data_IF_917434852533
#
_entry.id   IF_917434852533
#
_cell.length_a   1.000
_cell.length_b   1.000
_cell.length_c   1.000
_cell.angle_alpha   90.00
_cell.angle_beta   90.00
_cell.angle_gamma   90.00
#
_symmetry.space_group_name_H-M   'P 1'
#
loop_
_entity.id
_entity.type
_entity.pdbx_description
1 polymer ?
#
# COMPACT_ATOMS: atom_id res chain seq x y z
N UNK A 1 13.24 -9.87 -48.69
CA UNK A 1 13.74 -10.07 -47.29
C UNK A 1 12.58 -9.92 -46.58
N UNK A 2 12.19 -11.03 -45.46
CA UNK A 2 10.65 -10.57 -44.91
C UNK A 2 11.32 -11.05 -43.49
N UNK A 3 11.28 -9.14 -42.75
CA UNK A 3 12.02 -9.19 -41.28
C UNK A 3 10.44 -9.74 -40.68
N UNK A 4 10.55 -11.02 -40.00
CA UNK A 4 9.47 -11.85 -39.46
C UNK A 4 9.96 -11.22 -37.73
N UNK A 5 9.42 -10.20 -37.30
CA UNK A 5 10.23 -10.09 -35.57
C UNK A 5 9.11 -11.39 -34.99
N UNK A 6 9.79 -12.26 -34.51
CA UNK A 6 9.23 -13.37 -34.15
C UNK A 6 8.60 -12.67 -32.36
N UNK A 7 7.29 -12.27 -32.41
CA UNK A 7 7.16 -12.15 -30.88
C UNK A 7 7.28 -13.24 -30.01
N UNK A 8 8.63 -13.27 -29.19
CA UNK A 8 8.64 -13.78 -28.44
C UNK A 8 7.57 -14.01 -27.34
N UNK A 9 6.45 -15.01 -27.42
CA UNK A 9 6.02 -15.14 -26.13
C UNK A 9 6.81 -15.31 -25.16
N UNK A 10 6.26 -14.38 -24.10
CA UNK A 10 6.80 -14.34 -22.94
C UNK A 10 6.89 -15.50 -21.66
N UNK A 11 8.17 -15.48 -21.39
CA UNK A 11 7.86 -17.18 -20.80
C UNK A 11 7.80 -17.57 -19.42
N UNK A 12 6.27 -16.40 -19.05
CA UNK A 12 5.74 -16.66 -17.64
C UNK A 12 4.05 -15.76 -18.12
N UNK A 13 3.49 -17.02 -17.23
CA UNK A 13 1.57 -16.66 -17.72
C UNK A 13 1.65 -15.40 -16.53
N UNK A 14 1.01 -14.16 -17.23
CA UNK A 14 0.99 -13.44 -16.21
C UNK A 14 -0.64 -13.03 -16.32
N UNK A 15 -1.58 -11.65 -15.36
CA UNK A 15 -2.18 -11.80 -15.09
C UNK A 15 -3.14 -10.53 -14.79
N UNK A 16 -3.81 -9.90 -15.35
CA UNK A 16 -4.26 -8.63 -14.87
C UNK A 16 -5.37 -8.95 -13.78
N UNK A 17 -4.97 -8.11 -12.10
CA UNK A 17 -6.09 -8.32 -11.44
C UNK A 17 -6.39 -6.77 -10.34
N UNK A 18 -7.00 -7.08 -9.31
CA UNK A 18 -7.08 -6.05 -8.55
C UNK A 18 -6.84 -6.34 -7.24
N UNK A 19 -5.82 -5.24 -6.77
CA UNK A 19 -5.82 -5.37 -4.89
C UNK A 19 -6.34 -4.52 -4.35
N UNK A 20 -7.47 -5.68 -3.67
CA UNK A 20 -7.89 -5.18 -2.39
C UNK A 20 -7.38 -4.31 -1.17
N UNK A 21 -6.99 -3.32 -0.67
CA UNK A 21 -6.18 -3.54 0.70
C UNK A 21 -7.16 -2.73 1.45
N UNK A 22 -7.13 -3.37 2.51
CA UNK A 22 -8.57 -2.78 3.79
C UNK A 22 -7.92 -2.40 5.22
N UNK A 23 -8.16 -1.40 5.23
CA UNK A 23 -7.13 -1.02 6.73
C UNK A 23 -8.13 -0.90 8.19
N UNK A 24 -8.41 -1.57 8.85
CA UNK A 24 -8.83 -1.83 10.28
C UNK A 24 -8.36 -1.69 11.51
N UNK A 25 -9.11 -1.85 12.33
CA UNK A 25 -8.95 -2.08 13.87
C UNK A 25 -9.08 -3.49 14.02
N UNK A 26 -8.12 -3.92 14.78
CA UNK A 26 -7.85 -5.25 15.02
C UNK A 26 -8.92 -6.32 15.51
N UNK A 27 -9.69 -5.41 15.90
CA UNK A 27 -11.08 -6.34 16.67
C UNK A 27 -11.87 -6.39 15.57
N UNK A 28 -11.87 -5.67 14.34
CA UNK A 28 -12.81 -6.40 13.08
C UNK A 28 -11.84 -7.51 12.14
N UNK A 29 -10.81 -7.79 12.45
CA UNK A 29 -9.66 -8.79 11.62
C UNK A 29 -10.52 -9.55 11.62
N UNK A 30 -10.70 -10.81 12.24
CA UNK A 30 -11.45 -11.85 12.44
C UNK A 30 -12.66 -12.21 11.27
N UNK A 31 -13.35 -11.12 11.59
CA UNK A 31 -14.49 -10.89 10.51
C UNK A 31 -14.45 -10.59 9.47
N UNK A 32 -13.45 -9.79 8.55
CA UNK A 32 -13.32 -9.37 7.66
C UNK A 32 -12.09 -10.86 6.96
N UNK A 33 -11.76 -10.72 7.29
CA UNK A 33 -10.67 -12.24 7.09
C UNK A 33 -11.40 -13.34 6.88
N UNK A 34 -12.73 -14.06 7.81
CA UNK A 34 -13.30 -15.11 7.45
C UNK A 34 -14.40 -14.64 5.71
N UNK A 35 -14.81 -12.95 5.84
CA UNK A 35 -15.83 -12.99 4.83
C UNK A 35 -14.38 -12.27 3.24
N UNK A 36 -13.15 -12.23 3.17
CA UNK A 36 -12.79 -11.90 2.21
C UNK A 36 -12.58 -13.53 1.60
N UNK A 37 -12.25 -14.46 2.38
CA UNK A 37 -12.38 -15.58 2.02
C UNK A 37 -13.15 -16.39 1.05
N UNK A 38 -14.46 -16.22 1.81
CA UNK A 38 -15.63 -16.44 1.63
C UNK A 38 -16.10 -15.88 0.42
N UNK A 39 -15.86 -14.56 -0.25
CA UNK A 39 -16.04 -13.76 -1.43
C UNK A 39 -14.77 -14.45 -2.09
N UNK A 40 -14.03 -15.57 -2.45
CA UNK A 40 -13.32 -15.99 -2.82
C UNK A 40 -12.07 -14.96 -3.49
N UNK A 41 -11.65 -14.42 -2.09
CA UNK A 41 -10.74 -13.59 -2.71
C UNK A 41 -9.23 -14.51 -2.10
N UNK A 42 -8.40 -13.87 -3.42
CA UNK A 42 -6.82 -15.24 -3.45
C UNK A 42 -6.29 -14.63 -2.45
N UNK A 43 -5.30 -15.51 -1.84
CA UNK A 43 -4.29 -14.97 -1.24
C UNK A 43 -4.38 -13.45 -0.13
N UNK A 44 -5.69 -13.92 0.87
CA UNK A 44 -5.18 -13.15 1.85
C UNK A 44 -4.43 -12.33 2.77
N UNK A 45 -3.75 -11.72 2.89
CA UNK A 45 -2.98 -11.49 3.95
C UNK A 45 -3.11 -10.41 4.73
N UNK A 46 -2.41 -10.61 5.89
CA UNK A 46 -3.19 -10.12 7.21
C UNK A 46 -1.20 -9.05 7.60
N UNK A 47 -0.83 -7.73 7.55
CA UNK A 47 0.10 -7.20 8.09
C UNK A 47 -0.26 -6.42 9.24
N UNK A 48 0.29 -6.85 10.69
CA UNK A 48 0.12 -5.97 11.59
C UNK A 48 0.84 -4.22 11.64
N UNK A 49 -0.47 -3.74 12.05
CA UNK A 49 0.37 -2.12 12.18
C UNK A 49 -0.17 -1.13 12.91
N UNK A 50 -0.27 0.07 12.73
CA UNK A 50 -1.15 0.92 13.47
C UNK A 50 -1.64 2.47 12.82
N UNK A 51 -2.68 2.67 13.41
CA UNK A 51 -3.39 4.01 12.68
C UNK A 51 -2.91 5.17 13.77
N UNK A 52 -2.83 6.37 13.69
CA UNK A 52 -2.00 7.09 14.25
C UNK A 52 -3.56 8.93 13.99
N UNK A 53 -3.99 8.97 15.09
CA UNK A 53 -4.72 9.35 15.38
C UNK A 53 -4.25 10.64 15.97
N UNK A 54 -5.53 12.11 16.17
CA UNK A 54 -5.10 13.35 16.77
C UNK A 54 -6.23 12.92 17.87
N UNK A 55 -5.93 12.75 19.48
CA UNK A 55 -6.82 12.70 20.57
C UNK A 55 -6.98 14.39 21.07
N UNK A 56 -8.39 15.09 21.35
CA UNK A 56 -8.34 16.07 21.81
C UNK A 56 -8.85 16.44 23.15
N UNK A 57 -8.84 16.07 24.32
CA UNK A 57 -8.86 15.87 25.60
C UNK A 57 -8.76 17.36 26.50
N UNK A 58 -9.66 17.96 26.87
CA UNK A 58 -9.82 18.99 28.31
C UNK A 58 -8.13 19.22 28.77
N UNK A 59 -8.18 20.99 28.83
CA UNK A 59 -7.07 20.31 30.19
C UNK A 59 -7.48 20.40 31.09
N UNK A 60 -6.33 19.54 32.11
CA UNK A 60 -6.76 19.30 33.73
C UNK A 60 -6.50 20.14 34.14
N UNK A 61 -8.18 20.43 35.26
CA UNK A 61 -8.38 21.60 36.12
C UNK A 61 -8.59 22.96 35.76
N UNK A 62 -9.69 22.37 34.65
CA UNK A 62 -11.08 23.32 33.94
C UNK A 62 -10.38 24.43 33.25
N UNK A 63 -8.47 24.44 33.07
CA UNK A 63 -7.84 25.57 32.25
C UNK A 63 -8.59 25.34 30.65
N UNK A 64 -8.76 26.31 30.33
CA UNK A 64 -9.39 26.61 29.10
C UNK A 64 -8.72 26.21 27.81
N UNK A 65 -9.22 25.72 26.47
CA UNK A 65 -8.22 24.97 25.90
C UNK A 65 -8.44 23.52 25.50
N UNK A 66 -7.74 22.81 24.65
CA UNK A 66 -7.69 21.39 24.61
C UNK A 66 -6.19 21.36 24.56
N UNK A 67 -6.01 19.76 25.02
CA UNK A 67 -4.56 19.18 24.81
C UNK A 67 -4.50 18.25 23.35
N UNK A 68 -3.92 18.52 22.51
CA UNK A 68 -3.78 16.98 21.43
C UNK A 68 -2.66 16.35 21.87
N UNK A 69 -2.94 15.04 22.00
CA UNK A 69 -1.93 14.02 21.44
C UNK A 69 -2.45 13.14 20.57
N UNK A 70 -1.06 12.60 19.84
CA UNK A 70 -0.73 11.38 19.03
C UNK A 70 -1.22 10.44 20.04
N UNK A 71 -2.86 9.66 19.01
CA UNK A 71 -2.81 7.87 19.72
C UNK A 71 -2.42 7.21 18.82
N UNK A 72 -2.20 6.32 19.09
CA UNK A 72 -1.64 4.99 18.19
C UNK A 72 -2.80 4.33 18.16
N UNK A 73 -3.53 3.38 17.34
CA UNK A 73 -4.65 2.31 17.56
C UNK A 73 -4.10 1.37 16.25
N UNK A 74 -4.13 0.28 17.36
CA UNK A 74 -3.77 -1.10 16.71
C UNK A 74 -4.36 -1.57 15.74
N UNK A 75 -4.24 -1.75 14.47
CA UNK A 75 -4.53 -1.83 13.54
C UNK A 75 -3.96 -2.98 12.23
N UNK A 76 -4.88 -3.62 11.57
CA UNK A 76 -4.57 -5.02 10.34
C UNK A 76 -4.64 -3.82 9.21
N UNK A 77 -3.47 -4.37 8.54
CA UNK A 77 -4.01 -4.16 6.58
C UNK A 77 -4.29 -5.80 5.98
N UNK A 78 -4.83 -5.72 5.39
CA UNK A 78 -5.44 -6.61 5.32
C UNK A 78 -5.26 -6.38 3.47
N UNK A 79 -4.63 -7.73 3.07
CA UNK A 79 -4.60 -7.39 1.55
C UNK A 79 -5.01 -8.66 0.51
N UNK A 80 -5.91 -8.36 -0.14
CA UNK A 80 -6.41 -9.63 -1.17
C UNK A 80 -6.21 -9.26 -2.60
N UNK A 81 -6.62 -10.39 -3.29
CA UNK A 81 -6.32 -10.00 -4.77
C UNK A 81 -7.81 -10.65 -5.49
N UNK A 82 -8.04 -10.08 -6.30
CA UNK A 82 -9.50 -10.78 -6.54
C UNK A 82 -9.59 -10.26 -8.30
N UNK A 83 -10.21 -10.75 -9.19
CA UNK A 83 -10.21 -10.27 -10.23
C UNK A 83 -10.84 -9.11 -10.71
N UNK A 84 -10.39 -8.20 -11.64
CA UNK A 84 -10.76 -6.98 -12.18
C UNK A 84 -12.17 -6.54 -11.92
N UNK A 85 -13.17 -7.12 -12.49
CA UNK A 85 -14.39 -6.87 -12.95
C UNK A 85 -15.16 -6.83 -11.30
N UNK A 86 -14.50 -7.81 -10.53
CA UNK A 86 -15.13 -8.04 -9.09
C UNK A 86 -14.46 -7.30 -7.99
N UNK A 87 -13.78 -6.57 -8.33
CA UNK A 87 -13.10 -5.16 -6.76
C UNK A 87 -13.88 -4.54 -6.77
N UNK A 88 -15.04 -4.08 -7.23
CA UNK A 88 -15.94 -2.68 -6.43
C UNK A 88 -16.87 -3.35 -5.76
N UNK A 89 -17.42 -4.55 -6.27
CA UNK A 89 -18.54 -5.54 -5.46
C UNK A 89 -18.17 -6.27 -4.14
N UNK A 90 -16.49 -6.42 -4.16
CA UNK A 90 -16.05 -7.23 -2.82
C UNK A 90 -15.57 -6.04 -1.83
N UNK A 91 -15.32 -4.93 -2.33
CA UNK A 91 -15.14 -3.67 -1.37
C UNK A 91 -16.59 -3.05 -1.06
N UNK A 92 -17.72 -3.12 -1.85
CA UNK A 92 -18.72 -3.06 -1.45
C UNK A 92 -19.41 -3.66 0.02
N UNK A 93 -19.40 -5.03 -0.46
CA UNK A 93 -19.77 -6.16 0.69
C UNK A 93 -18.89 -6.20 1.89
N UNK A 94 -17.33 -5.77 1.95
CA UNK A 94 -16.81 -5.52 2.83
C UNK A 94 -17.12 -4.17 3.31
N UNK A 95 -17.62 -3.09 3.09
CA UNK A 95 -17.71 -1.72 3.54
C UNK A 95 -19.38 -2.32 4.49
N UNK A 96 -20.05 -3.16 3.64
CA UNK A 96 -21.25 -3.05 4.35
C UNK A 96 -20.84 -4.29 5.96
N UNK A 97 -20.38 -5.33 5.52
CA UNK A 97 -19.87 -6.32 6.39
C UNK A 97 -19.11 -5.59 8.03
N UNK A 98 -17.84 -4.73 7.58
CA UNK A 98 -16.93 -3.51 8.43
C UNK A 98 -18.13 -2.67 8.94
N UNK A 99 -18.92 -1.99 8.38
CA UNK A 99 -19.44 -1.41 8.72
C UNK A 99 -18.29 0.10 8.32
N UNK A 100 -17.72 0.13 7.69
CA UNK A 100 -16.19 0.59 6.95
C UNK A 100 -16.85 2.35 6.82
N UNK A 101 -18.48 2.24 6.30
CA UNK A 101 -19.25 3.86 6.32
C UNK A 101 -18.89 4.42 7.47
N UNK A 102 -19.11 4.11 8.09
CA UNK A 102 -19.27 4.81 9.77
C UNK A 102 -17.64 5.11 10.38
N UNK A 103 -17.61 6.44 10.55
CA UNK A 103 -16.24 7.20 11.22
C UNK A 103 -15.52 6.81 11.80
N UNK A 104 -14.43 6.44 11.55
CA UNK A 104 -13.28 5.48 12.15
C UNK A 104 -13.06 4.34 12.42
N UNK A 105 -13.83 3.73 11.56
CA UNK A 105 -13.60 1.99 11.39
C UNK A 105 -12.90 1.60 10.50
N UNK A 106 -12.11 2.61 9.44
CA UNK A 106 -10.78 2.15 8.30
C UNK A 106 -11.15 2.61 6.97
N UNK A 107 -10.28 1.90 6.52
CA UNK A 107 -10.17 2.35 4.83
C UNK A 107 -10.07 1.29 3.84
N UNK A 108 -10.64 0.96 2.68
CA UNK A 108 -10.37 0.36 1.86
C UNK A 108 -10.30 0.73 0.68
N UNK A 109 -9.43 0.30 -0.39
CA UNK A 109 -9.00 0.75 -1.88
C UNK A 109 -8.54 -0.47 -2.48
N UNK A 110 -8.77 -0.07 -4.12
CA UNK A 110 -8.38 -1.18 -4.95
C UNK A 110 -7.07 -0.87 -5.47
N UNK A 111 -6.53 -1.16 -6.32
CA UNK A 111 -5.05 -1.12 -7.06
C UNK A 111 -5.19 -2.16 -8.32
N UNK A 112 -4.91 -1.72 -9.53
CA UNK A 112 -4.54 -2.32 -10.82
C UNK A 112 -3.38 -3.07 -10.81
N UNK A 113 -2.79 -3.98 -10.73
CA UNK A 113 -1.96 -5.29 -10.75
C UNK A 113 -1.40 -5.90 -12.01
N UNK A 114 -0.18 -6.65 -12.38
CA UNK A 114 -0.77 -7.59 -13.21
C UNK A 114 0.48 -8.57 -12.09
N UNK A 115 0.17 -9.79 -11.84
CA UNK A 115 0.14 -10.54 -11.32
C UNK A 115 1.24 -11.83 -12.10
N UNK A 116 2.09 -12.24 -11.93
CA UNK A 116 3.42 -13.11 -12.54
C UNK A 116 3.25 -14.09 -11.27
N UNK A 117 3.12 -15.30 -12.12
CA UNK A 117 2.43 -17.02 -11.42
C UNK A 117 3.63 -17.79 -12.58
N UNK A 118 4.02 -18.56 -11.85
CA UNK A 118 4.95 -20.04 -12.60
C UNK A 118 4.02 -20.63 -13.28
N UNK A 119 3.83 -21.12 -14.61
CA UNK A 119 2.91 -22.03 -15.25
C UNK A 119 3.33 -23.40 -14.17
N UNK A 120 1.61 -23.69 -13.55
CA UNK A 120 1.67 -25.21 -12.80
C UNK A 120 2.44 -26.10 -13.40
N UNK A 121 3.48 -26.82 -12.66
CA UNK A 121 3.91 -28.16 -12.96
C UNK A 121 2.80 -28.91 -13.46
N UNK A 122 2.57 -29.61 -14.45
CA UNK A 122 1.55 -30.15 -14.93
C UNK A 122 1.73 -31.90 -13.70
N UNK A 123 1.65 -31.48 -13.02
CA UNK A 123 1.30 -32.63 -11.72
C UNK A 123 0.07 -32.48 -10.86
N UNK A 124 -0.91 -32.99 -11.26
CA UNK A 124 -2.12 -33.22 -10.64
C UNK A 124 -2.93 -32.14 -9.57
N UNK A 125 -2.20 -31.68 -8.63
CA UNK A 125 -2.41 -31.40 -7.45
C UNK A 125 -3.02 -29.36 -7.24
N UNK A 126 -4.55 -29.67 -7.97
CA UNK A 126 -4.91 -28.50 -7.49
C UNK A 126 -4.90 -27.68 -6.59
N UNK A 127 -3.95 -26.61 -6.54
CA UNK A 127 -4.12 -26.03 -5.30
C UNK A 127 -5.58 -25.57 -4.64
N UNK A 128 -5.40 -26.24 -2.93
CA UNK A 128 -6.28 -26.44 -2.15
C UNK A 128 -7.07 -25.15 -1.84
N UNK A 129 -6.72 -23.96 -1.95
CA UNK A 129 -6.99 -22.86 -2.08
C UNK A 129 -8.42 -22.44 -2.89
N UNK A 130 -8.52 -23.39 -4.02
CA UNK A 130 -9.68 -23.17 -5.40
C UNK A 130 -10.40 -24.38 -4.78
N UNK A 131 -10.64 -24.75 -3.76
CA UNK A 131 -12.18 -26.23 -3.81
C UNK A 131 -13.21 -25.88 -3.41
N UNK A 132 -13.79 -24.04 -3.13
CA UNK A 132 -15.09 -23.97 -2.82
C UNK A 132 -15.42 -22.58 -4.26
N UNK A 133 -16.41 -22.83 -4.93
CA UNK A 133 -16.65 -21.84 -5.69
C UNK A 133 -16.89 -20.97 -4.90
N UNK A 134 -16.63 -19.36 -5.46
CA UNK A 134 -16.70 -18.27 -4.65
C UNK A 134 -17.89 -17.95 -4.46
N UNK A 135 -18.45 -17.39 -3.19
CA UNK A 135 -19.50 -16.77 -2.81
C UNK A 135 -19.69 -15.62 -3.84
N UNK A 136 -20.84 -15.28 -4.83
CA UNK A 136 -20.97 -14.12 -5.47
C UNK A 136 -21.02 -12.90 -4.07
N UNK A 137 -20.58 -11.68 -4.40
CA UNK A 137 -20.81 -11.21 -3.47
C UNK A 137 -22.07 -10.35 -3.14
N UNK A 138 -22.49 -10.59 -2.13
CA UNK A 138 -23.69 -10.06 -1.53
C UNK A 138 -24.07 -8.97 -3.00
N UNK A 139 -25.24 -8.47 -3.36
CA UNK A 139 -25.19 -7.23 -4.33
C UNK A 139 -26.25 -6.24 -3.12
N UNK A 140 -25.92 -6.38 -1.89
CA UNK A 140 -26.42 -5.56 -0.89
C UNK A 140 -25.31 -3.97 -1.38
N UNK A 141 -25.90 -3.29 -1.97
CA UNK A 141 -25.66 -1.89 -2.29
C UNK A 141 -25.97 -1.36 -1.14
N UNK A 142 -24.38 -0.94 -0.60
CA UNK A 142 -24.94 -0.29 0.86
C UNK A 142 -25.23 1.35 0.59
N UNK A 143 -26.32 1.21 1.01
CA UNK A 143 -26.94 2.15 0.51
C UNK A 143 -26.35 3.25 0.95
N UNK A 144 -25.74 4.42 -0.43
CA UNK A 144 -25.15 6.25 -0.57
C UNK A 144 -23.69 5.63 -0.50
N UNK A 145 -23.34 4.91 -0.09
CA UNK A 145 -21.52 4.97 -0.22
C UNK A 145 -20.90 4.67 -1.86
N UNK A 146 -20.57 6.27 -2.15
CA UNK A 146 -19.98 6.29 -3.17
C UNK A 146 -18.20 5.96 -2.97
N UNK A 147 -17.65 5.33 -3.72
CA UNK A 147 -16.19 5.35 -3.95
C UNK A 147 -15.41 6.34 -4.10
N UNK A 148 -14.36 6.84 -3.63
CA UNK A 148 -13.79 7.97 -4.44
C UNK A 148 -13.07 7.25 -5.39
N UNK A 149 -13.04 8.25 -6.53
CA UNK A 149 -11.87 8.08 -7.67
C UNK A 149 -11.22 8.77 -7.64
N UNK A 150 -10.12 8.70 -8.32
CA UNK A 150 -8.72 9.30 -8.63
C UNK A 150 -7.65 9.90 -7.53
N UNK A 151 -7.66 8.34 -7.07
CA UNK A 151 -6.61 8.71 -5.78
C UNK A 151 -5.27 7.91 -5.90
N UNK A 152 -4.19 8.27 -5.45
CA UNK A 152 -3.25 8.05 -5.17
C UNK A 152 -2.81 7.36 -3.56
N UNK A 153 -1.81 6.47 -3.28
CA UNK A 153 -1.05 5.86 -2.07
C UNK A 153 0.38 6.45 -2.43
N UNK A 154 0.52 7.14 -1.10
CA UNK A 154 1.83 6.99 -1.01
C UNK A 154 2.39 6.59 0.37
N UNK A 155 3.71 6.34 -0.06
CA UNK A 155 4.33 5.25 0.92
C UNK A 155 5.38 5.80 1.15
N UNK A 156 5.89 6.04 2.46
CA UNK A 156 7.48 6.31 3.15
C UNK A 156 7.45 4.75 3.73
N UNK A 157 9.01 4.99 3.56
CA UNK A 157 9.91 3.86 4.31
C UNK A 157 10.93 4.48 4.67
N UNK A 158 11.04 4.58 6.08
CA UNK A 158 11.60 5.18 7.15
C UNK A 158 12.64 4.37 7.40
N UNK A 159 14.52 5.19 7.81
CA UNK A 159 15.16 4.40 8.18
C UNK A 159 15.41 4.81 9.70
N UNK A 160 14.76 5.40 10.56
CA UNK A 160 14.19 5.51 12.00
C UNK A 160 13.92 5.63 12.95
N UNK A 161 14.14 5.20 13.28
CA UNK A 161 13.10 4.37 14.55
C UNK A 161 12.26 6.02 15.07
N UNK A 162 10.60 6.02 15.27
CA UNK A 162 10.04 7.24 16.04
C UNK A 162 9.73 8.24 14.43
N UNK A 163 10.02 7.95 13.35
CA UNK A 163 10.00 8.93 12.01
C UNK A 163 8.83 8.64 11.47
N UNK A 164 8.48 7.32 11.55
CA UNK A 164 6.88 6.86 11.19
C UNK A 164 5.80 8.15 12.03
N UNK A 165 6.09 7.93 13.39
CA UNK A 165 5.13 8.95 13.83
C UNK A 165 5.16 10.16 13.84
N UNK A 166 6.33 10.51 13.52
CA UNK A 166 6.52 12.42 13.12
C UNK A 166 5.67 12.84 11.55
N UNK A 167 6.19 11.56 10.61
CA UNK A 167 5.38 11.80 9.71
C UNK A 167 3.79 11.21 9.50
N UNK A 168 3.35 10.58 10.33
CA UNK A 168 1.78 10.57 10.40
C UNK A 168 1.35 11.49 11.06
N UNK A 169 1.94 12.70 11.83
CA UNK A 169 1.94 13.86 12.31
C UNK A 169 1.65 14.96 11.39
N UNK A 170 2.31 14.98 10.46
CA UNK A 170 2.13 15.96 9.52
C UNK A 170 0.82 15.49 8.51
N UNK A 171 1.20 14.48 7.99
CA UNK A 171 -0.12 13.59 7.32
C UNK A 171 -1.54 14.32 7.68
N UNK A 172 -1.59 14.25 9.55
CA UNK A 172 -2.78 14.23 10.03
C UNK A 172 -2.47 16.05 10.01
N UNK A 173 -1.86 16.94 9.95
CA UNK A 173 -1.80 18.35 9.77
C UNK A 173 -2.65 19.10 8.15
N UNK A 174 -1.88 18.00 7.40
CA UNK A 174 -2.58 18.33 6.10
C UNK A 174 -3.95 17.58 6.11
N UNK A 175 -4.41 17.33 6.71
CA UNK A 175 -5.83 16.68 6.73
C UNK A 175 -6.19 16.05 6.27
N UNK A 176 -5.77 14.70 5.14
CA UNK A 176 -5.89 13.95 4.11
C UNK A 176 -6.51 12.76 4.71
N UNK A 177 -5.60 11.95 5.45
CA UNK A 177 -6.44 10.68 5.74
C UNK A 177 -5.89 9.88 6.92
N UNK A 178 -6.49 9.27 7.48
CA UNK A 178 -5.81 8.60 8.53
C UNK A 178 -4.34 7.78 8.06
N UNK A 179 -3.30 8.09 8.92
CA UNK A 179 -2.05 7.37 8.27
C UNK A 179 -2.13 5.95 8.85
N UNK A 180 -1.58 5.08 8.30
CA UNK A 180 -0.99 3.63 8.68
C UNK A 180 0.14 3.66 8.46
N UNK A 181 0.81 3.28 10.14
CA UNK A 181 2.53 2.73 9.91
C UNK A 181 2.30 1.25 10.16
N UNK A 182 2.80 0.56 9.62
CA UNK A 182 3.76 -1.10 9.47
C UNK A 182 4.98 -0.71 9.98
N UNK A 183 5.97 -2.00 9.96
CA UNK A 183 7.22 -1.95 10.45
C UNK A 183 7.51 -2.80 8.86
N UNK A 184 9.02 -3.24 9.01
CA UNK A 184 9.97 -3.91 8.14
C UNK A 184 11.02 -3.99 8.09
N UNK A 185 12.03 -4.94 7.70
CA UNK A 185 13.45 -4.39 7.47
C UNK A 185 13.52 -4.46 6.05
N UNK A 186 14.80 -3.77 5.73
CA UNK A 186 15.69 -3.15 5.03
C UNK A 186 17.03 -4.45 4.33
N UNK A 187 16.44 -4.45 3.18
CA UNK A 187 18.06 -4.99 2.72
C UNK A 187 18.41 -4.19 1.39
N UNK A 188 19.31 -3.96 1.37
CA UNK A 188 20.45 -3.06 0.11
C UNK A 188 21.36 -3.41 -0.39
N UNK A 189 21.62 -2.61 -1.67
CA UNK A 189 22.99 -2.89 -1.91
C UNK A 189 24.33 -2.03 -1.25
N UNK A 190 23.48 -1.33 -0.62
CA UNK A 190 24.97 -0.73 0.62
C UNK A 190 25.54 -1.33 1.61
N UNK A 191 24.49 -2.25 2.27
CA UNK A 191 24.94 -3.49 3.27
C UNK A 191 25.81 -3.87 2.80
N UNK A 192 25.94 -4.56 1.82
CA UNK A 192 26.67 -5.50 0.89
C UNK A 192 28.26 -4.85 0.87
N UNK A 193 28.39 -3.76 0.44
CA UNK A 193 29.59 -2.81 0.12
C UNK A 193 30.64 -2.36 1.32
N UNK A 194 30.18 -2.74 2.60
CA UNK A 194 31.12 -2.52 3.82
C UNK A 194 32.64 -1.98 4.11
N UNK A 195 32.43 -1.16 3.06
CA UNK A 195 33.77 0.16 2.82
C UNK A 195 33.21 1.45 3.21
N UNK A 196 31.94 1.50 3.37
CA UNK A 196 31.96 2.81 4.63
C UNK A 196 31.01 2.47 5.22
N UNK A 197 31.79 2.27 7.19
CA UNK A 197 30.55 2.01 8.30
C UNK A 197 29.25 2.93 8.39
N UNK A 198 28.44 3.69 7.54
CA UNK A 198 27.63 4.32 7.76
C UNK A 198 26.32 2.76 7.78
N UNK A 199 26.00 2.72 9.10
CA UNK A 199 25.20 1.20 9.29
C UNK A 199 23.89 1.80 9.28
N UNK A 200 22.85 2.27 8.46
CA UNK A 200 21.95 1.80 7.90
C UNK A 200 20.72 1.45 8.92
N UNK A 201 20.31 1.54 9.84
CA UNK A 201 19.20 0.45 10.40
C UNK A 201 18.34 -0.61 9.55
N UNK A 202 18.54 -1.66 10.07
CA UNK A 202 17.48 -2.44 9.25
C UNK A 202 15.80 -2.63 9.24
N UNK A 203 16.07 -2.02 10.49
CA UNK A 203 14.16 -1.75 10.95
C UNK A 203 14.12 -0.61 10.33
N UNK A 204 12.77 -0.64 9.47
CA UNK A 204 11.81 0.18 8.48
C UNK A 204 10.61 0.21 9.14
N UNK A 205 10.23 2.19 9.46
CA UNK A 205 8.54 2.22 9.24
C UNK A 205 7.93 2.51 7.98
N UNK A 206 7.06 2.20 7.74
CA UNK A 206 6.18 2.24 6.43
C UNK A 206 5.07 3.35 6.99
N UNK A 207 5.19 4.60 6.36
CA UNK A 207 4.36 5.08 6.61
C UNK A 207 3.48 4.80 5.20
N UNK A 208 1.80 4.82 5.20
CA UNK A 208 1.07 4.95 4.18
C UNK A 208 -0.18 5.64 4.39
N UNK A 209 -0.09 6.62 3.85
CA UNK A 209 -1.48 7.90 3.38
C UNK A 209 -2.11 7.68 1.74
N UNK A 210 -3.65 7.44 2.09
CA UNK A 210 -4.58 7.48 0.69
C UNK A 210 -5.11 9.04 0.16
N UNK A 211 -4.68 10.05 -0.77
CA UNK A 211 -4.54 11.10 -1.13
C UNK A 211 -5.35 11.58 -2.65
N UNK A 212 -5.87 12.57 -2.65
CA UNK A 212 -6.45 12.56 -3.91
C UNK A 212 -4.75 12.63 -5.09
N UNK A 213 -5.52 11.99 -6.19
CA UNK A 213 -4.40 11.71 -6.92
C UNK A 213 -3.59 13.08 -7.09
N UNK A 214 -4.58 14.03 -7.60
CA UNK A 214 -4.07 15.57 -7.84
C UNK A 214 -2.99 16.31 -6.69
N UNK A 215 -2.87 16.18 -5.55
CA UNK A 215 -2.59 16.66 -4.77
C UNK A 215 -1.29 15.49 -4.23
N UNK A 216 -1.20 14.44 -4.90
CA UNK A 216 -0.34 13.47 -4.28
C UNK A 216 1.24 14.06 -4.30
N UNK A 217 1.83 14.63 -5.57
CA UNK A 217 3.19 15.17 -5.65
C UNK A 217 3.47 16.63 -4.53
N UNK A 218 2.58 17.20 -4.08
CA UNK A 218 2.82 18.06 -3.39
C UNK A 218 2.78 17.51 -1.92
N UNK A 219 1.74 16.77 -1.71
CA UNK A 219 1.92 15.97 -0.54
C UNK A 219 3.43 15.57 -0.59
N UNK A 220 4.16 14.72 -1.35
CA UNK A 220 5.11 14.24 -1.37
C UNK A 220 6.08 14.87 -1.21
N UNK A 221 6.30 16.12 -1.45
CA UNK A 221 7.38 16.99 -1.43
C UNK A 221 7.45 17.58 0.19
N UNK A 222 5.85 17.69 0.63
CA UNK A 222 6.03 18.43 2.10
C UNK A 222 6.65 17.22 3.21
N UNK A 223 6.61 15.63 2.67
CA UNK A 223 6.83 14.43 3.31
C UNK A 223 8.10 14.40 3.09
N UNK A 224 8.79 14.85 1.88
CA UNK A 224 10.38 14.75 1.79
C UNK A 224 10.96 15.51 2.66
N UNK A 225 10.63 17.18 2.93
CA UNK A 225 11.47 17.85 3.93
C UNK A 225 11.29 17.80 4.86
N UNK A 226 9.55 17.15 5.68
CA UNK A 226 9.55 16.86 7.00
C UNK A 226 10.08 15.48 7.54
N UNK A 227 10.63 14.93 6.59
CA UNK A 227 10.85 13.53 6.63
C UNK A 227 12.28 13.72 6.59
N UNK A 228 12.74 14.80 5.93
CA UNK A 228 14.22 14.55 5.43
C UNK A 228 14.99 13.78 4.91
N UNK A 229 13.65 13.37 3.76
CA UNK A 229 14.46 12.14 3.02
C UNK A 229 15.08 12.65 2.33
N UNK A 230 15.99 14.00 1.86
CA UNK A 230 16.61 14.31 1.13
C UNK A 230 18.31 14.16 1.75
N UNK A 231 18.57 13.83 2.98
CA UNK A 231 19.58 13.08 3.30
C UNK A 231 19.88 11.61 3.01
N UNK A 232 21.00 11.16 3.05
CA UNK A 232 21.63 9.58 3.04
C UNK A 232 20.56 9.31 3.50
N UNK A 233 20.20 7.72 3.46
CA UNK A 233 19.84 7.31 4.54
C UNK A 233 19.14 7.17 5.23
N UNK A 234 18.15 8.25 4.88
CA UNK A 234 17.00 8.70 5.52
C UNK A 234 15.52 7.61 5.23
N UNK A 235 15.11 7.03 4.19
CA UNK A 235 14.56 6.45 3.87
C UNK A 235 14.14 6.90 2.12
N UNK A 236 12.72 6.36 1.87
CA UNK A 236 12.75 6.60 0.55
C UNK A 236 10.87 6.85 0.20
N UNK A 237 10.39 7.64 -0.66
CA UNK A 237 9.01 7.73 -0.97
C UNK A 237 8.48 7.80 -2.12
N UNK A 238 7.26 6.87 -2.12
CA UNK A 238 6.81 6.67 -3.46
C UNK A 238 5.63 6.71 -3.71
N UNK A 239 4.65 6.98 -5.05
CA UNK A 239 3.46 6.94 -5.40
C UNK A 239 3.01 5.72 -5.74
N UNK A 240 1.80 5.05 -6.22
CA UNK A 240 1.31 4.17 -6.88
C UNK A 240 -0.30 4.41 -6.66
N UNK A 241 -0.88 4.03 -7.98
CA UNK A 241 -2.64 4.96 -8.42
C UNK A 241 -3.44 3.73 -7.38
N UNK A 242 -4.20 4.96 -7.47
CA UNK A 242 -5.73 3.88 -6.96
C UNK A 242 -6.51 3.96 -7.45
N UNK A 243 -7.74 3.12 -7.86
CA UNK A 243 -8.30 3.03 -8.65
C UNK A 243 -9.73 3.29 -8.46
N UNK A 244 -9.83 3.14 -6.78
CA UNK A 244 -11.46 3.45 -6.23
C UNK A 244 -11.10 3.04 -4.58
N UNK A 245 -11.50 3.77 -3.98
CA UNK A 245 -11.83 3.80 -2.48
C UNK A 245 -12.89 4.30 -1.40
N UNK A 246 -13.02 4.36 -0.31
CA UNK A 246 -13.56 4.77 0.61
C UNK A 246 -12.39 5.30 1.79
N UNK A 247 -11.93 5.91 2.34
CA UNK A 247 -11.04 6.82 3.29
C UNK A 247 -11.86 7.24 3.86
N UNK A 248 -10.78 6.51 5.46
CA UNK A 248 -10.97 7.27 6.93
C UNK A 248 -11.17 8.51 7.29
N UNK A 249 -11.31 10.17 7.08
CA UNK A 249 -11.21 10.93 7.08
C UNK A 249 -11.10 11.85 8.49
N UNK A 250 -11.61 10.42 9.27
CA UNK A 250 -11.75 10.92 10.99
C UNK A 250 -10.55 11.37 11.86
N UNK A 251 -9.54 12.14 11.26
CA UNK A 251 -8.26 12.32 11.67
C UNK A 251 -8.29 12.51 13.14
N UNK A 252 -9.39 13.07 14.01
CA UNK A 252 -9.19 12.97 15.24
C UNK A 252 -10.47 13.00 16.25
N UNK A 253 -10.17 12.26 17.61
CA UNK A 253 -10.61 11.63 18.22
C UNK A 253 -11.31 12.57 19.20
N UNK A 254 -12.39 12.67 19.33
CA UNK A 254 -13.68 14.02 20.56
C UNK A 254 -14.66 14.53 20.13
N UNK A 255 -15.10 15.23 20.91
CA UNK A 255 -16.49 15.98 20.70
C UNK A 255 -16.36 16.85 19.25
N UNK A 256 -16.80 16.36 18.29
CA UNK A 256 -16.64 16.92 17.02
C UNK A 256 -18.13 17.84 16.77
N UNK A 257 -18.01 19.03 16.92
CA UNK A 257 -19.19 19.82 17.17
C UNK A 257 -19.50 19.95 15.67
N UNK A 258 -20.48 19.21 14.62
CA UNK A 258 -20.90 19.38 13.57
C UNK A 258 -19.84 19.96 12.09
N UNK A 259 -18.69 19.64 12.18
CA UNK A 259 -18.06 19.55 11.46
C UNK A 259 -18.24 18.80 9.89
N UNK A 260 -18.94 19.67 8.68
CA UNK A 260 -18.91 18.56 7.23
C UNK A 260 -17.21 18.26 7.25
N UNK A 261 -17.50 16.54 7.09
CA UNK A 261 -16.13 15.91 6.05
C UNK A 261 -15.43 16.74 5.13
N UNK A 262 -14.20 16.52 5.05
CA UNK A 262 -13.33 17.30 4.13
C UNK A 262 -14.29 16.97 2.72
N UNK A 263 -14.28 15.35 2.43
CA UNK A 263 -15.22 14.76 1.36
C UNK A 263 -16.74 15.52 0.98
N UNK A 264 -17.21 15.92 2.52
CA UNK A 264 -18.66 17.01 2.14
C UNK A 264 -18.27 18.02 1.99
N UNK A 265 -17.63 18.93 2.17
CA UNK A 265 -17.02 19.94 1.40
C UNK A 265 -16.65 19.99 0.16
N UNK A 266 -15.31 19.03 -0.03
CA UNK A 266 -15.51 18.97 -1.45
C UNK A 266 -16.47 18.50 -2.39
N UNK A 267 -17.12 17.82 -2.19
CA UNK A 267 -18.42 17.31 -2.84
C UNK A 267 -19.24 18.66 -2.99
N UNK A 268 -19.52 19.04 -1.94
CA UNK A 268 -20.65 20.74 -2.01
C UNK A 268 -20.00 22.17 -2.82
N UNK A 269 -18.46 21.97 -3.20
CA UNK A 269 -17.36 22.52 -3.99
C UNK A 269 -17.66 22.23 -5.48
N UNK A 270 -17.38 20.56 -5.42
CA UNK A 270 -17.51 19.63 -6.97
C UNK A 270 -18.98 20.83 -7.38
N UNK A 271 -19.84 20.32 -6.58
CA UNK A 271 -21.26 20.79 -6.73
C UNK A 271 -21.36 22.12 -7.16
N UNK A 272 -20.82 23.68 -6.41
CA UNK A 272 -21.13 24.87 -6.63
C UNK A 272 -20.35 25.26 -8.07
N UNK A 273 -19.40 24.45 -8.40
CA UNK A 273 -18.57 24.76 -9.25
C UNK A 273 -19.03 24.08 -10.61
N UNK A 274 -19.36 23.47 -10.19
CA UNK A 274 -19.76 22.49 -11.91
C UNK A 274 -18.72 21.27 -12.69
N UNK A 275 -18.06 20.87 -11.35
CA UNK A 275 -17.16 19.80 -11.62
C UNK A 275 -15.41 20.49 -10.93
N UNK A 276 -14.80 19.34 -11.33
CA UNK A 276 -13.81 18.83 -10.71
C UNK A 276 -12.14 20.28 -10.81
N UNK A 277 -12.52 21.20 -11.92
CA UNK A 277 -11.42 21.87 -12.72
C UNK A 277 -11.03 22.84 -11.62
N UNK A 278 -11.90 23.18 -10.05
CA UNK A 278 -10.90 24.03 -9.64
C UNK A 278 -9.66 23.38 -9.38
N UNK A 279 -9.86 21.98 -8.62
CA UNK A 279 -9.30 21.69 -7.90
C UNK A 279 -7.88 21.53 -8.48
N UNK A 280 -7.47 21.83 -9.29
CA UNK A 280 -6.35 22.11 -10.25
C UNK A 280 -5.27 23.22 -10.49
N UNK A 281 -6.60 24.53 -10.05
CA UNK A 281 -5.51 26.03 -9.35
C UNK A 281 -5.17 25.99 -7.86
N UNK A 282 -5.08 25.24 -6.90
CA UNK A 282 -4.00 24.93 -5.93
C UNK A 282 -2.70 24.12 -6.24
N UNK A 283 -2.80 23.51 -6.82
CA UNK A 283 -1.36 23.32 -7.93
C UNK A 283 -0.35 24.50 -8.22
N UNK A 284 -0.98 25.11 -8.73
CA UNK A 284 -0.50 26.23 -9.21
C UNK A 284 0.45 27.50 -7.99
N UNK A 285 -0.32 27.30 -6.75
CA UNK A 285 0.21 28.07 -6.14
C UNK A 285 1.54 27.26 -5.29
N UNK A 286 1.79 26.05 -5.24
CA UNK A 286 3.08 25.19 -4.73
C UNK A 286 4.49 24.98 -5.57
N UNK A 287 4.93 25.95 -5.90
CA UNK A 287 6.53 25.95 -6.34
C UNK A 287 6.68 26.88 -7.64
N UNK A 288 7.35 27.82 -7.65
CA UNK A 288 8.52 28.00 -8.85
C UNK A 288 9.12 27.30 -9.31
N UNK A 289 9.41 27.04 -10.48
CA UNK A 289 9.65 26.57 -11.36
C UNK A 289 11.22 25.82 -11.10
N UNK A 290 11.67 26.60 -9.87
CA UNK A 290 13.22 26.92 -9.76
C UNK A 290 13.96 25.92 -8.97
N UNK A 291 12.85 24.68 -8.45
CA UNK A 291 13.77 23.60 -7.30
C UNK A 291 13.97 22.47 -8.41
N UNK A 292 15.29 22.92 -8.88
CA UNK A 292 15.44 21.49 -9.83
C UNK A 292 16.26 20.36 -9.10
N UNK A 293 16.66 21.00 -7.52
CA UNK A 293 17.00 19.87 -7.18
C UNK A 293 16.52 18.56 -6.22
N UNK A 294 14.93 18.71 -6.37
CA UNK A 294 14.01 17.88 -6.08
C UNK A 294 13.18 17.01 -7.13
N UNK A 295 13.90 16.46 -8.67
CA UNK A 295 13.31 15.81 -9.17
C UNK A 295 13.05 14.34 -8.97
N UNK A 296 11.29 14.22 -9.20
CA UNK A 296 10.97 12.84 -8.48
C UNK A 296 10.79 12.48 -10.36
N UNK A 297 11.94 11.12 -9.73
CA UNK A 297 11.88 10.04 -10.80
C UNK A 297 10.73 9.25 -11.37
N UNK A 298 10.23 9.49 -12.50
CA UNK A 298 8.87 8.90 -13.08
C UNK A 298 9.52 7.63 -13.53
N UNK A 299 8.68 7.01 -14.33
CA UNK A 299 8.39 5.70 -14.73
C UNK A 299 8.65 4.91 -13.85
N UNK A 300 8.69 4.78 -12.37
CA UNK A 300 8.63 3.72 -11.55
C UNK A 300 8.23 2.50 -11.21
N UNK A 301 8.20 1.47 -11.07
CA UNK A 301 7.40 0.01 -10.98
C UNK A 301 7.71 -0.56 -9.33
N UNK A 302 6.81 -0.71 -8.18
CA UNK A 302 6.49 -1.34 -7.72
C UNK A 302 6.44 -2.83 -7.88
N UNK A 303 7.61 -3.73 -7.45
CA UNK A 303 7.38 -5.31 -7.38
C UNK A 303 7.32 -5.64 -5.85
N UNK A 304 5.77 -6.65 -5.59
CA UNK A 304 5.88 -7.24 -4.81
C UNK A 304 5.96 -8.32 -4.92
N UNK A 305 6.73 -9.31 -3.59
CA UNK A 305 7.20 -10.58 -3.89
C UNK A 305 6.57 -11.17 -2.38
N UNK A 306 5.74 -12.51 -2.59
CA UNK A 306 4.90 -13.11 -1.81
C UNK A 306 5.51 -14.44 -1.12
N UNK A 307 6.33 -14.27 -0.49
CA UNK A 307 7.30 -16.10 -0.04
C UNK A 307 6.84 -16.94 1.54
N UNK A 308 7.30 -17.72 1.34
CA UNK A 308 7.71 -18.62 2.76
C UNK A 308 8.54 -17.29 3.72
N UNK A 309 7.93 -17.73 4.66
CA UNK A 309 9.04 -16.78 5.84
C UNK A 309 10.99 -17.49 6.11
N UNK A 310 11.27 -16.13 6.21
CA UNK A 310 12.75 -16.70 6.00
C UNK A 310 13.15 -16.75 4.38
N UNK A 311 12.86 -16.84 3.53
CA UNK A 311 13.06 -17.00 1.67
C UNK A 311 13.08 -15.67 1.19
N UNK A 312 12.55 -14.63 2.44
CA UNK A 312 12.94 -12.79 1.54
C UNK A 312 14.01 -13.04 0.77
N UNK A 313 15.15 -13.40 1.51
CA UNK A 313 16.74 -13.02 1.10
C UNK A 313 17.12 -13.23 -0.18
N UNK A 314 16.66 -14.85 -0.12
CA UNK A 314 17.26 -15.36 -1.22
C UNK A 314 17.10 -14.32 -2.46
N UNK A 315 15.36 -14.13 -2.48
CA UNK A 315 14.63 -13.24 -3.94
C UNK A 315 15.06 -11.81 -3.96
N UNK A 316 15.33 -11.25 -2.73
CA UNK A 316 15.77 -10.11 -2.93
C UNK A 316 17.64 -9.54 -3.50
N UNK A 317 18.22 -11.10 -2.89
CA UNK A 317 19.53 -11.36 -3.45
C UNK A 317 19.46 -10.83 -4.91
N UNK A 318 18.66 -12.26 -5.41
CA UNK A 318 18.49 -12.45 -6.92
C UNK A 318 17.76 -10.52 -7.74
N UNK A 319 17.02 -9.95 -7.03
CA UNK A 319 16.54 -9.13 -7.58
C UNK A 319 17.52 -7.52 -7.40
N UNK A 320 18.33 -7.43 -6.72
CA UNK A 320 19.81 -6.82 -6.10
C UNK A 320 20.89 -6.83 -7.73
N UNK A 321 21.10 -8.58 -7.50
CA UNK A 321 21.95 -9.25 -9.21
C UNK A 321 21.59 -8.68 -10.26
N UNK A 322 20.32 -8.30 -10.30
CA UNK A 322 19.26 -7.99 -11.80
C UNK A 322 19.25 -6.79 -11.61
N UNK A 323 19.79 -5.69 -10.32
CA UNK A 323 19.66 -4.13 -10.65
C UNK A 323 18.85 -3.48 -9.79
N UNK A 324 18.30 -4.04 -9.14
CA UNK A 324 17.25 -3.65 -8.17
C UNK A 324 18.34 -2.81 -6.81
N UNK A 325 18.26 -1.82 -6.36
CA UNK A 325 18.75 -0.89 -4.91
C UNK A 325 17.92 -1.38 -3.49
N UNK A 326 17.44 -2.11 -4.05
CA UNK A 326 17.13 -3.00 -2.55
C UNK A 326 15.87 -3.66 -2.50
N UNK A 327 15.04 -3.75 -1.09
CA UNK A 327 13.90 -4.21 -0.81
C UNK A 327 13.11 -3.81 0.50
N UNK A 328 12.25 -4.05 0.86
CA UNK A 328 11.85 -3.85 1.79
C UNK A 328 11.08 -5.30 2.52
N UNK A 329 11.21 -5.42 3.67
CA UNK A 329 10.32 -7.16 3.89
C UNK A 329 9.65 -6.58 5.29
N UNK A 330 7.91 -7.27 4.96
CA UNK A 330 7.50 -6.93 5.70
C UNK A 330 7.22 -8.68 5.90
N UNK A 331 6.86 -8.31 7.66
CA UNK A 331 6.15 -10.09 7.54
C UNK A 331 4.19 -10.34 7.91
N UNK A 332 3.97 -10.76 7.29
CA UNK A 332 2.80 -10.86 6.74
C UNK A 332 2.16 -12.39 7.10
N UNK A 333 0.64 -12.69 7.73
CA UNK A 333 -0.01 -13.55 7.69
C UNK A 333 -0.87 -14.22 6.28
N UNK A 334 -0.67 -15.05 5.98
CA UNK A 334 -1.49 -15.82 5.15
C UNK A 334 -2.84 -16.28 5.65
N UNK A 335 -4.08 -15.83 4.81
CA UNK A 335 -5.12 -16.33 5.58
C UNK A 335 -5.91 -17.46 4.37
N UNK A 336 -5.72 -18.48 4.26
CA UNK A 336 -6.76 -19.52 3.84
C UNK A 336 -7.82 -20.21 4.63
N UNK A 337 -9.09 -20.67 3.38
CA UNK A 337 -10.23 -22.16 3.80
C UNK A 337 -9.47 -22.96 4.72
N UNK A 338 -8.26 -23.03 5.09
CA UNK A 338 -7.70 -24.61 5.67
C UNK A 338 -7.90 -23.64 7.21
N UNK A 339 -6.92 -22.26 7.27
CA UNK A 339 -6.37 -21.64 8.22
C UNK A 339 -7.90 -21.36 9.17
N UNK A 340 -8.86 -20.97 9.03
CA UNK A 340 -9.85 -21.36 9.39
C UNK A 340 -9.74 -22.38 11.37
N UNK A 341 -9.27 -23.03 10.50
CA UNK A 341 -9.26 -24.64 11.42
C UNK A 341 -8.14 -23.74 12.68
N UNK A 342 -7.01 -23.15 12.60
CA UNK A 342 -5.73 -22.57 13.33
C UNK A 342 -4.90 -22.41 13.15
N UNK A 343 -4.43 -22.68 11.64
CA UNK A 343 -2.66 -22.69 11.10
C UNK A 343 -2.73 -21.33 10.38
N UNK A 344 -2.28 -20.22 10.86
CA UNK A 344 -2.00 -19.16 9.91
C UNK A 344 -0.70 -19.16 9.49
N UNK A 345 -0.34 -19.60 8.19
CA UNK A 345 1.02 -19.58 7.38
C UNK A 345 1.73 -18.19 7.51
N UNK A 346 2.79 -18.28 8.14
CA UNK A 346 3.71 -16.84 8.39
C UNK A 346 4.26 -16.82 6.91
N UNK A 347 4.22 -15.56 6.19
CA UNK A 347 4.87 -15.23 4.87
C UNK A 347 5.56 -13.85 4.85
N UNK A 348 6.23 -13.73 4.29
CA UNK A 348 7.30 -12.53 3.71
C UNK A 348 6.82 -11.96 2.69
N UNK A 349 6.76 -10.45 3.04
CA UNK A 349 6.19 -9.61 1.48
C UNK A 349 7.43 -8.53 1.58
N UNK A 350 8.23 -9.20 0.06
CA UNK A 350 9.35 -8.31 -0.09
C UNK A 350 8.86 -7.11 -0.95
N UNK A 351 9.07 -5.96 -0.73
CA UNK A 351 8.52 -4.65 -1.49
C UNK A 351 9.52 -4.06 -2.13
N UNK A 352 9.85 -3.96 -4.01
CA UNK A 352 10.68 -3.56 -4.82
C UNK A 352 10.43 -2.49 -5.29
N UNK A 353 11.23 -1.28 -5.39
CA UNK A 353 10.59 -0.34 -6.32
C UNK A 353 12.31 -0.27 -7.41
N UNK A 354 11.56 0.36 -8.48
CA UNK A 354 12.54 -0.31 -9.63
C UNK A 354 12.34 1.12 -11.11
N UNK A 355 13.09 0.96 -11.57
CA UNK A 355 13.15 2.28 -12.95
C UNK A 355 11.80 0.82 -13.66
N UNK A 356 11.47 1.47 -14.78
CA UNK A 356 10.37 0.57 -15.41
C UNK A 356 11.06 -0.41 -16.53
N UNK A 357 12.06 0.28 -16.90
CA UNK A 357 13.28 -0.14 -17.57
C UNK A 357 13.72 -1.53 -17.27
N UNK A 358 14.24 -1.86 -16.06
CA UNK A 358 14.76 -2.92 -15.90
C UNK A 358 13.79 -4.01 -14.96
N UNK A 359 11.73 -3.44 -14.79
CA UNK A 359 11.11 -4.59 -14.45
C UNK A 359 11.28 -5.65 -14.82
N UNK A 360 10.96 -5.84 -16.14
CA UNK A 360 11.04 -7.13 -16.53
C UNK A 360 12.14 -8.30 -16.48
N UNK A 361 13.57 -7.58 -16.36
CA UNK A 361 14.56 -8.32 -16.04
C UNK A 361 14.62 -8.75 -14.32
N UNK A 362 14.07 -8.05 -13.28
CA UNK A 362 14.20 -8.18 -12.16
C UNK A 362 13.05 -9.34 -11.87
N UNK A 363 11.65 -9.00 -12.67
CA UNK A 363 10.81 -10.25 -12.06
C UNK A 363 11.33 -11.30 -13.05
N UNK A 364 11.77 -11.42 -14.22
CA UNK A 364 12.75 -12.56 -14.51
C UNK A 364 13.41 -13.28 -13.60
N UNK A 365 14.50 -12.36 -13.03
CA UNK A 365 15.27 -12.77 -12.27
C UNK A 365 14.65 -13.60 -10.50
N UNK A 366 13.55 -12.95 -10.40
CA UNK A 366 12.82 -13.63 -8.94
C UNK A 366 11.84 -14.59 -9.65
N UNK A 367 11.51 -14.76 -10.65
CA UNK A 367 10.63 -16.05 -11.10
C UNK A 367 12.00 -17.45 -11.72
N UNK A 368 13.34 -17.52 -11.95
CA UNK A 368 14.12 -17.97 -11.67
C UNK A 368 14.62 -18.31 -10.22
N UNK A 369 14.92 -17.38 -9.36
CA UNK A 369 15.30 -17.67 -8.25
C UNK A 369 14.26 -18.33 -7.58
N UNK A 370 13.24 -18.18 -7.88
CA UNK A 370 12.00 -19.29 -6.99
C UNK A 370 11.35 -20.43 -7.76
N UNK A 371 12.15 -20.99 -8.76
CA UNK A 371 12.27 -22.69 -9.36
C UNK A 371 12.34 -23.86 -8.73
N UNK A 372 13.42 -23.36 -7.90
CA UNK A 372 14.68 -24.63 -7.56
C UNK A 372 13.33 -24.94 -6.21
N UNK A 373 12.48 -24.55 -5.76
CA UNK A 373 11.60 -24.89 -4.87
C UNK A 373 10.20 -24.24 -4.75
N UNK A 374 9.10 -25.71 -4.62
CA UNK A 374 8.07 -24.97 -4.62
C UNK A 374 7.26 -24.19 -3.59
N UNK A 375 7.89 -23.94 -2.61
CA UNK A 375 8.02 -23.11 -1.45
C UNK A 375 8.22 -21.64 -1.81
N UNK A 376 8.82 -21.31 -2.72
CA UNK A 376 9.36 -20.12 -2.29
C UNK A 376 8.71 -19.06 -2.34
N UNK A 377 8.46 -19.06 -3.71
CA UNK A 377 7.12 -17.83 -4.40
C UNK A 377 5.64 -17.98 -4.09
N UNK A 378 4.60 -17.04 -3.63
CA UNK A 378 3.44 -17.41 -3.90
C UNK A 378 3.59 -17.01 -5.01
N UNK A 379 3.66 -15.80 -5.37
CA UNK A 379 3.33 -14.71 -6.01
C UNK A 379 3.90 -13.66 -6.22
N UNK A 380 4.34 -12.96 -7.52
CA UNK A 380 4.81 -11.80 -8.14
C UNK A 380 4.03 -10.41 -8.05
N UNK A 381 3.51 -9.25 -7.67
CA UNK A 381 2.87 -8.65 -7.90
C UNK A 381 3.77 -6.84 -8.47
N UNK A 382 3.11 -6.19 -10.07
CA UNK A 382 4.18 -5.56 -10.50
C UNK A 382 2.52 -4.22 -10.17
N UNK A 383 2.89 -3.13 -9.79
CA UNK A 383 2.32 -2.06 -10.25
C UNK A 383 2.74 -0.91 -10.52
N UNK A 384 2.13 0.01 -11.15
CA UNK A 384 2.99 1.55 -11.72
C UNK A 384 3.11 1.89 -10.79
N UNK A 385 3.93 3.02 -10.49
CA UNK A 385 4.78 3.89 -9.45
C UNK A 385 5.41 4.92 -10.21
N UNK A 386 4.27 6.24 -10.71
CA UNK A 386 4.16 7.66 -11.50
C UNK A 386 5.11 8.37 -10.88
N UNK A 387 5.43 8.29 -9.84
CA UNK A 387 6.49 8.97 -8.63
C UNK A 387 7.23 8.43 -7.68
N UNK A 388 8.21 8.57 -7.58
CA UNK A 388 9.58 7.96 -6.50
C UNK A 388 10.56 9.51 -6.20
N UNK A 389 10.69 9.32 -5.19
CA UNK A 389 12.07 9.96 -4.34
C UNK A 389 13.03 8.77 -3.31
N UNK A 390 14.05 8.89 -4.12
CA UNK A 390 14.88 8.51 -3.14
C UNK A 390 16.17 9.05 -3.40
N UNK A 391 17.43 9.18 -1.92
CA UNK A 391 18.67 10.17 -2.24
C UNK A 391 19.81 9.31 -3.13
N UNK A 392 19.55 10.19 -4.18
CA UNK A 392 20.87 9.65 -4.82
C UNK A 392 22.46 10.21 -4.91
N UNK A 393 23.10 9.47 -4.49
CA UNK A 393 24.74 9.88 -3.82
C UNK A 393 25.10 10.26 -5.63
#
# INVERSE_FOLDING_TARGET
MSDTEAKRNPPHSYREVSRIVCHVHHRLSRHLGERLVELGARSVLIEPGRTVRQLRRPRPFGLPGKVVRLEDQPAEVFTAVVDRDEAEAVMHDIIATAELNLPGRGTIYSQGLVEYRRPAQRDGQSDPSQTAPPVSPTRTEAPGVALLRDLALITCILSMSGSGEQLARVALDLGTCVPVVTLGTGTGLRDRLGLLRITVPPDKEIVQLVVPAYDAEGIMRILIDEGNLTQPGRGFVYQTPVRAGMIDTRLRIGAQEHAASIEQIIAAIDELKAGTAWRKRFVGLAGDETDEALRLPRDNREISVICTEGRAETLVEAAIEAGAGGATTSRVRRLSSIDIEGRIAARERSTISVPASICERVVSALLEAARDSDDIADRIEVLDSPAAFTHTT
#
